data_IF_439456124689
#
_entry.id   IF_439456124689
#
_cell.length_a   1.000
_cell.length_b   1.000
_cell.length_c   1.000
_cell.angle_alpha   90.00
_cell.angle_beta   90.00
_cell.angle_gamma   90.00
#
_symmetry.space_group_name_H-M   'P 1'
#
loop_
_entity.id
_entity.type
_entity.pdbx_description
1 polymer ?
#
# COMPACT_ATOMS: atom_id res chain seq x y z
N UNK A 1 -18.50 4.15 18.79
CA UNK A 1 -17.82 5.57 18.63
C UNK A 1 -17.14 5.48 17.25
N UNK A 2 -17.43 6.50 16.48
CA UNK A 2 -17.41 7.14 14.93
C UNK A 2 -15.81 7.69 15.31
N UNK A 3 -15.01 7.10 14.36
CA UNK A 3 -13.88 7.77 13.97
C UNK A 3 -13.33 9.48 14.36
N UNK A 4 -14.99 10.37 14.51
CA UNK A 4 -14.98 11.95 14.63
C UNK A 4 -15.14 12.04 15.90
N UNK A 5 -15.97 10.73 16.31
CA UNK A 5 -16.10 11.25 18.34
C UNK A 5 -14.60 10.85 19.06
N UNK A 6 -14.04 9.96 17.97
CA UNK A 6 -12.73 9.84 18.96
C UNK A 6 -12.00 11.03 18.69
N UNK A 7 -12.13 11.47 17.33
CA UNK A 7 -11.08 12.34 17.25
C UNK A 7 -11.40 13.73 18.12
N UNK A 8 -13.00 14.31 18.77
CA UNK A 8 -13.31 15.72 19.03
C UNK A 8 -13.11 15.21 20.62
N UNK A 9 -13.02 14.00 20.92
CA UNK A 9 -12.31 13.34 22.33
C UNK A 9 -10.80 13.76 22.90
N UNK A 10 -10.16 13.50 21.47
CA UNK A 10 -8.65 13.67 22.09
C UNK A 10 -8.83 14.92 21.65
N UNK A 11 -9.19 15.69 20.83
CA UNK A 11 -8.47 16.72 20.56
C UNK A 11 -9.56 18.04 20.09
N UNK A 12 -10.40 18.37 21.11
CA UNK A 12 -11.76 18.78 21.07
C UNK A 12 -12.00 20.53 20.41
N UNK A 13 -10.83 20.94 19.80
CA UNK A 13 -11.00 21.80 18.97
C UNK A 13 -10.43 21.63 17.41
N UNK A 14 -10.24 21.05 17.05
CA UNK A 14 -10.07 20.38 15.67
C UNK A 14 -11.41 19.73 14.97
N UNK A 15 -11.74 20.70 14.00
CA UNK A 15 -12.68 20.23 12.91
C UNK A 15 -12.06 19.28 12.27
N UNK A 16 -13.32 18.06 12.06
CA UNK A 16 -12.83 16.78 11.26
C UNK A 16 -13.65 16.86 10.14
N UNK A 17 -13.33 16.10 8.77
CA UNK A 17 -14.42 15.92 8.01
C UNK A 17 -13.82 14.77 7.16
N UNK A 18 -14.40 13.74 7.98
CA UNK A 18 -14.26 12.24 7.60
C UNK A 18 -15.26 11.89 6.11
N UNK A 19 -13.88 11.19 5.50
CA UNK A 19 -13.91 10.76 4.15
C UNK A 19 -13.80 9.55 3.58
N UNK A 20 -14.55 9.02 2.74
CA UNK A 20 -14.75 7.33 2.29
C UNK A 20 -14.15 7.97 1.01
N UNK A 21 -13.05 6.92 0.63
CA UNK A 21 -12.94 7.21 -0.99
C UNK A 21 -12.03 6.12 -1.53
N UNK A 22 -12.14 5.21 -2.44
CA UNK A 22 -11.04 4.78 -3.53
C UNK A 22 -9.97 5.59 -3.77
N UNK A 23 -8.58 5.58 -3.13
CA UNK A 23 -7.70 6.53 -3.87
C UNK A 23 -7.11 5.81 -5.16
N UNK A 24 -7.60 4.79 -5.74
CA UNK A 24 -7.50 4.63 -7.13
C UNK A 24 -8.21 5.08 -7.69
N UNK A 25 -9.82 5.61 -7.56
CA UNK A 25 -10.81 5.49 -8.50
C UNK A 25 -11.46 6.93 -8.49
N UNK A 26 -10.96 7.53 -7.00
CA UNK A 26 -11.73 9.16 -6.94
C UNK A 26 -10.69 10.29 -7.30
N UNK A 27 -11.35 10.10 -8.48
CA UNK A 27 -10.18 11.26 -9.31
C UNK A 27 -11.13 12.80 -8.79
N UNK A 28 -11.95 12.81 -8.37
CA UNK A 28 -12.82 14.02 -7.44
C UNK A 28 -12.37 14.67 -6.11
N UNK A 29 -11.34 13.37 -5.96
CA UNK A 29 -11.19 13.49 -4.40
C UNK A 29 -10.14 15.09 -3.95
N UNK A 30 -9.29 15.29 -4.52
CA UNK A 30 -8.15 16.47 -4.05
C UNK A 30 -9.46 18.15 -4.71
N UNK A 31 -10.50 18.31 -5.11
CA UNK A 31 -11.45 19.23 -5.35
C UNK A 31 -12.49 19.31 -3.97
N UNK A 32 -12.63 17.68 -3.60
CA UNK A 32 -13.51 17.44 -2.60
C UNK A 32 -12.51 18.06 -1.05
N UNK A 33 -11.64 17.78 -0.95
CA UNK A 33 -10.56 18.09 0.21
C UNK A 33 -10.33 19.56 0.05
N UNK A 34 -10.12 20.02 -1.02
CA UNK A 34 -10.35 21.70 -1.15
C UNK A 34 -11.70 22.08 -0.42
N UNK A 35 -12.59 21.84 -0.82
CA UNK A 35 -13.30 22.34 -0.66
C UNK A 35 -14.23 22.34 0.93
N UNK A 36 -13.49 21.79 1.56
CA UNK A 36 -13.84 21.09 3.04
C UNK A 36 -12.78 21.99 4.06
N UNK A 37 -11.53 22.28 3.41
CA UNK A 37 -10.34 22.37 4.68
C UNK A 37 -9.60 23.67 3.57
N UNK A 38 -10.17 24.30 2.27
CA UNK A 38 -9.83 25.59 1.86
C UNK A 38 -8.11 25.72 1.67
N UNK A 39 -7.84 26.82 1.17
CA UNK A 39 -6.68 26.93 0.83
C UNK A 39 -5.15 26.79 1.51
N UNK A 40 -5.21 26.69 2.56
CA UNK A 40 -4.54 26.39 3.74
C UNK A 40 -3.29 25.61 3.55
N UNK A 41 -1.95 25.83 3.79
CA UNK A 41 -0.83 24.59 3.35
C UNK A 41 -0.70 23.47 4.52
N UNK A 42 -0.93 22.35 3.76
CA UNK A 42 -1.41 21.23 4.67
C UNK A 42 -0.22 19.79 4.72
N UNK A 43 -0.55 19.17 5.78
CA UNK A 43 0.32 18.81 5.97
C UNK A 43 -0.41 17.10 6.25
N UNK A 44 0.00 16.69 4.92
CA UNK A 44 -0.81 15.22 4.47
C UNK A 44 0.00 13.78 4.86
N UNK A 45 -0.71 13.05 5.37
CA UNK A 45 0.22 11.50 6.26
C UNK A 45 -0.69 10.31 5.02
N UNK A 46 0.21 9.91 4.68
CA UNK A 46 0.66 8.43 3.72
C UNK A 46 1.18 7.56 4.33
N UNK A 47 0.82 6.83 5.46
CA UNK A 47 1.44 6.21 6.27
C UNK A 47 0.64 4.63 5.98
N UNK A 48 1.99 3.59 6.08
CA UNK A 48 1.21 2.35 5.79
C UNK A 48 0.42 1.79 4.98
N UNK A 49 0.61 2.46 4.14
CA UNK A 49 -0.60 2.22 2.42
C UNK A 49 0.27 1.80 1.14
N UNK A 50 1.62 2.30 1.07
CA UNK A 50 2.40 2.24 0.20
C UNK A 50 2.68 0.47 -0.38
N UNK A 51 2.95 -0.25 1.09
CA UNK A 51 3.33 -1.66 -0.06
C UNK A 51 1.77 -2.63 -0.43
N UNK A 52 0.60 -1.95 -0.78
CA UNK A 52 -0.48 -2.25 -0.73
C UNK A 52 -1.00 -1.71 -2.26
N UNK A 53 0.01 -0.63 -2.96
CA UNK A 53 -0.02 -0.54 -4.05
C UNK A 53 0.98 -0.34 -5.10
N UNK A 54 -0.04 -0.49 -6.44
CA UNK A 54 1.25 -0.83 -7.33
C UNK A 54 1.56 0.58 -7.35
N UNK A 55 3.08 1.35 -7.48
CA UNK A 55 3.32 2.33 -7.71
C UNK A 55 3.39 3.34 -8.47
N UNK A 56 3.26 2.30 -9.85
CA UNK A 56 2.31 3.31 -11.11
C UNK A 56 1.19 4.09 -11.36
N UNK A 57 0.24 3.04 -10.10
CA UNK A 57 -1.14 3.70 -9.88
C UNK A 57 -1.12 4.80 -8.78
N UNK A 58 -0.44 4.82 -7.80
CA UNK A 58 -0.75 5.36 -6.70
C UNK A 58 0.13 6.54 -6.60
N UNK A 59 0.96 6.37 -7.05
CA UNK A 59 1.79 7.73 -6.60
C UNK A 59 1.69 9.14 -7.53
N UNK A 60 1.43 8.92 -9.05
CA UNK A 60 0.99 9.97 -9.77
C UNK A 60 -0.26 10.72 -9.43
N UNK A 61 -1.01 10.30 -8.16
CA UNK A 61 -2.56 10.45 -8.02
C UNK A 61 -2.11 11.03 -6.55
N UNK A 62 -1.20 10.59 -5.90
CA UNK A 62 -0.92 11.69 -4.52
C UNK A 62 -0.13 12.60 -5.12
N UNK A 63 0.92 12.81 -5.94
CA UNK A 63 1.86 14.00 -6.50
C UNK A 63 0.75 15.08 -6.60
N UNK A 64 -0.29 14.37 -7.84
CA UNK A 64 -1.51 15.48 -7.98
C UNK A 64 -2.09 15.94 -6.78
N UNK A 65 -2.45 15.02 -5.82
CA UNK A 65 -3.13 15.42 -4.24
C UNK A 65 -2.01 16.83 -3.72
N UNK A 66 -0.74 16.58 -3.61
CA UNK A 66 -0.16 17.62 -3.47
C UNK A 66 0.16 18.77 -3.52
N UNK A 67 -0.26 19.68 -3.10
CA UNK A 67 -0.30 21.37 -3.59
C UNK A 67 1.09 22.31 -3.44
N UNK A 68 1.82 22.91 -4.05
CA UNK A 68 2.22 23.58 -3.61
C UNK A 68 2.19 24.80 -2.30
N UNK A 69 3.48 24.14 -1.74
CA UNK A 69 3.11 24.74 0.01
C UNK A 69 2.85 23.59 0.53
N UNK A 70 2.48 22.08 0.37
CA UNK A 70 1.96 21.55 0.89
C UNK A 70 2.74 20.48 1.62
N UNK A 71 2.84 19.60 3.11
CA UNK A 71 4.35 18.74 2.68
C UNK A 71 3.12 17.82 3.07
N UNK A 72 4.26 16.39 2.44
CA UNK A 72 3.91 15.02 2.39
C UNK A 72 4.88 14.69 3.55
N UNK A 73 4.28 13.86 4.65
CA UNK A 73 4.94 12.97 5.27
C UNK A 73 4.64 11.32 4.75
N UNK A 74 5.65 10.75 4.06
CA UNK A 74 5.00 9.82 3.37
C UNK A 74 5.76 8.15 4.21
N UNK A 75 5.45 7.10 4.47
CA UNK A 75 5.95 6.38 5.03
C UNK A 75 5.97 4.78 3.94
N UNK A 76 7.38 4.13 4.25
CA UNK A 76 7.39 2.72 3.07
C UNK A 76 7.96 1.57 3.82
N UNK A 77 7.93 0.93 3.84
CA UNK A 77 8.11 -0.10 4.46
C UNK A 77 9.22 -0.85 3.28
N UNK A 78 10.37 -1.15 4.41
CA UNK A 78 11.91 -1.04 3.96
C UNK A 78 12.30 -2.43 3.71
N UNK A 79 13.37 -2.67 2.68
CA UNK A 79 14.25 -3.86 3.29
C UNK A 79 15.55 -3.89 3.89
N UNK A 80 15.59 -4.13 4.95
CA UNK A 80 16.64 -3.78 5.54
C UNK A 80 18.09 -4.85 4.72
N UNK A 81 18.99 -3.97 6.08
CA UNK A 81 20.59 -4.62 4.94
C UNK A 81 20.69 -3.75 3.71
N UNK A 82 22.09 -4.24 3.38
CA UNK A 82 22.66 -3.64 2.22
C UNK A 82 22.60 -4.14 1.08
N UNK A 83 21.86 -5.47 0.84
CA UNK A 83 21.42 -5.97 -0.15
C UNK A 83 20.11 -6.14 -0.10
N UNK A 84 19.70 -5.90 -1.32
CA UNK A 84 17.98 -5.45 -1.19
C UNK A 84 17.14 -6.91 -1.25
N UNK A 85 17.46 -7.85 -2.07
CA UNK A 85 17.06 -9.12 -2.27
C UNK A 85 16.96 -9.76 -1.01
N UNK A 86 18.43 -10.09 -0.24
CA UNK A 86 18.77 -10.67 1.06
C UNK A 86 17.45 -9.83 2.06
N UNK A 87 17.76 -8.62 2.12
CA UNK A 87 16.67 -7.74 2.55
C UNK A 87 14.92 -8.29 2.62
N UNK A 88 14.69 -8.12 1.57
CA UNK A 88 13.41 -8.48 1.37
C UNK A 88 13.09 -10.12 1.57
N UNK A 89 13.98 -10.86 1.93
CA UNK A 89 13.79 -12.37 2.12
C UNK A 89 13.98 -12.42 3.56
N UNK A 90 14.87 -11.61 4.57
CA UNK A 90 15.18 -11.53 5.83
C UNK A 90 13.39 -10.88 6.44
N UNK A 91 12.66 -10.31 5.69
CA UNK A 91 11.21 -9.51 6.18
C UNK A 91 9.97 -10.92 6.18
N UNK A 92 10.30 -11.40 4.66
CA UNK A 92 9.35 -12.81 4.60
C UNK A 92 8.68 -14.03 5.51
N UNK A 93 9.55 -13.91 6.63
CA UNK A 93 8.77 -14.87 7.90
C UNK A 93 8.12 -13.47 8.21
N UNK A 94 8.15 -12.41 8.39
CA UNK A 94 6.53 -11.63 8.88
C UNK A 94 5.33 -11.92 8.40
N UNK A 95 5.10 -11.87 6.77
CA UNK A 95 3.70 -12.56 5.97
C UNK A 95 4.01 -14.28 6.40
N UNK A 96 4.99 -15.19 5.93
CA UNK A 96 4.72 -16.44 6.22
C UNK A 96 4.88 -17.04 7.47
N UNK A 97 3.88 -16.51 8.18
CA UNK A 97 3.94 -17.26 9.84
C UNK A 97 1.75 -17.96 10.11
N UNK A 98 1.38 -18.30 10.86
CA UNK A 98 0.37 -18.62 11.09
C UNK A 98 -0.93 -17.84 11.10
N UNK A 99 -0.33 -16.76 11.45
CA UNK A 99 -1.78 -15.64 11.71
C UNK A 99 -2.11 -14.80 10.32
N UNK A 100 -1.18 -14.47 9.42
CA UNK A 100 -1.09 -14.16 7.66
C UNK A 100 -1.78 -15.48 7.18
N UNK A 101 -1.45 -16.22 7.37
CA UNK A 101 -2.08 -17.66 6.77
C UNK A 101 -3.53 -17.40 7.40
N UNK A 102 -4.09 -17.73 8.77
CA UNK A 102 -5.66 -18.01 9.11
C UNK A 102 -6.25 -16.75 8.56
N UNK A 103 -6.02 -15.43 8.71
CA UNK A 103 -6.31 -14.17 7.95
C UNK A 103 -6.80 -14.01 6.59
N UNK A 104 -6.17 -14.90 5.67
CA UNK A 104 -5.55 -14.91 4.21
C UNK A 104 -7.03 -15.90 4.26
N UNK A 105 -7.11 -17.41 5.03
CA UNK A 105 -7.87 -18.02 5.30
C UNK A 105 -9.24 -17.54 4.87
N UNK A 106 -9.54 -16.73 5.85
CA UNK A 106 -10.96 -16.10 5.91
C UNK A 106 -11.21 -15.41 4.68
N UNK A 107 -10.45 -14.69 4.20
CA UNK A 107 -11.11 -14.35 2.91
C UNK A 107 -11.40 -15.40 1.69
N UNK A 108 -10.54 -16.47 1.58
CA UNK A 108 -11.15 -17.65 0.84
C UNK A 108 -12.21 -18.40 1.09
N UNK A 109 -12.41 -18.21 2.42
CA UNK A 109 -13.66 -19.39 3.31
C UNK A 109 -14.53 -18.54 2.84
N UNK A 110 -15.11 -17.01 2.92
CA UNK A 110 -16.16 -16.16 2.84
C UNK A 110 -16.42 -16.20 1.47
N UNK A 111 -15.63 -16.85 0.32
CA UNK A 111 -15.52 -16.96 -0.87
C UNK A 111 -16.18 -18.04 -1.22
N UNK A 112 -16.44 -19.41 -0.09
CA UNK A 112 -16.62 -20.64 -0.52
C UNK A 112 -15.71 -21.73 -0.73
N UNK A 113 -14.47 -21.57 -0.75
CA UNK A 113 -13.13 -22.44 -0.33
C UNK A 113 -13.07 -23.30 0.87
N UNK A 114 -12.60 -24.29 0.36
CA UNK A 114 -12.33 -25.34 1.70
C UNK A 114 -10.96 -25.69 1.65
N UNK A 115 -10.25 -25.55 3.27
CA UNK A 115 -8.49 -25.98 2.91
C UNK A 115 -8.23 -26.93 2.19
N UNK A 116 -8.91 -27.83 1.50
CA UNK A 116 -8.55 -29.19 0.97
C UNK A 116 -8.56 -28.75 -0.74
N UNK A 117 -8.90 -27.20 -1.18
CA UNK A 117 -9.56 -26.68 -2.00
C UNK A 117 -7.70 -26.47 -2.96
N UNK A 118 -6.77 -25.89 -1.98
CA UNK A 118 -5.96 -25.30 -2.64
C UNK A 118 -4.65 -25.28 -1.19
N UNK A 119 -3.46 -24.37 -1.66
CA UNK A 119 -2.27 -24.48 -0.98
C UNK A 119 -2.19 -23.07 -1.14
N UNK A 120 -1.74 -22.65 -0.18
CA UNK A 120 -0.75 -20.69 0.10
C UNK A 120 0.67 -20.48 -0.20
N UNK A 121 1.33 -20.06 -1.02
CA UNK A 121 2.47 -20.01 -1.61
C UNK A 121 2.89 -18.41 -1.11
N UNK A 122 3.78 -18.46 -0.17
CA UNK A 122 4.27 -16.92 0.17
C UNK A 122 5.89 -16.91 -0.47
N UNK A 123 5.94 -15.62 -1.55
CA UNK A 123 7.43 -15.73 -1.98
C UNK A 123 7.95 -14.38 -2.41
N UNK A 124 8.89 -14.52 -2.88
CA UNK A 124 9.24 -13.01 -4.04
C UNK A 124 8.64 -12.70 -4.81
N UNK A 125 8.61 -11.90 -5.62
CA UNK A 125 8.40 -11.16 -6.95
C UNK A 125 8.51 -9.82 -7.98
N UNK A 126 9.17 -9.62 -8.77
CA UNK A 126 9.61 -8.93 -9.40
C UNK A 126 8.25 -7.80 -9.51
N UNK A 127 8.11 -6.59 -9.19
CA UNK A 127 7.24 -5.43 -10.24
C UNK A 127 7.32 -6.13 -11.75
N UNK A 128 5.59 -6.44 -12.68
CA UNK A 128 5.68 -6.64 -13.99
C UNK A 128 6.56 -4.94 -14.56
N UNK A 129 6.46 -4.04 -14.17
CA UNK A 129 6.85 -2.94 -15.01
C UNK A 129 8.48 -2.25 -14.53
N UNK A 130 8.76 -2.47 -13.26
CA UNK A 130 9.71 -1.94 -12.89
C UNK A 130 10.55 -3.40 -12.18
N UNK A 131 11.61 -4.62 -12.77
CA UNK A 131 11.50 -5.29 -12.42
C UNK A 131 12.55 -5.85 -11.15
N UNK A 132 13.34 -4.55 -11.09
CA UNK A 132 14.21 -4.08 -9.92
C UNK A 132 13.50 -4.13 -8.51
N UNK A 133 12.41 -3.43 -8.43
CA UNK A 133 11.32 -3.39 -7.22
C UNK A 133 10.75 -4.73 -7.04
N UNK A 134 11.20 -5.50 -5.71
CA UNK A 134 10.54 -6.92 -5.01
C UNK A 134 9.14 -6.57 -4.29
N UNK A 135 8.30 -7.31 -4.53
CA UNK A 135 6.97 -7.48 -3.24
C UNK A 135 6.98 -8.76 -2.42
N UNK A 136 6.69 -8.56 -1.75
CA UNK A 136 6.15 -9.80 -1.21
C UNK A 136 5.18 -10.69 -1.79
N UNK A 137 4.76 -11.74 -1.56
CA UNK A 137 3.72 -11.91 -2.91
C UNK A 137 2.67 -13.45 -1.60
N UNK A 138 1.57 -13.61 -2.06
CA UNK A 138 1.14 -14.24 -1.38
C UNK A 138 -0.25 -15.32 -2.99
N UNK A 139 -0.15 -16.15 -3.01
CA UNK A 139 -1.03 -17.12 -3.88
C UNK A 139 -1.67 -18.13 -3.35
N UNK A 140 -2.22 -18.15 -3.83
CA UNK A 140 -3.41 -19.70 -3.42
C UNK A 140 -3.74 -20.07 -4.70
N UNK A 141 -2.71 -21.74 -4.59
CA UNK A 141 -2.36 -22.61 -5.97
C UNK A 141 -3.74 -23.57 -5.66
N UNK A 142 -4.80 -23.38 -6.59
CA UNK A 142 -6.42 -24.25 -6.38
C UNK A 142 -5.78 -26.04 -6.91
N UNK A 143 -5.65 -26.80 -5.86
CA UNK A 143 -5.17 -28.78 -6.15
C UNK A 143 -6.79 -28.94 -6.92
N UNK A 144 -7.72 -28.29 -6.80
CA UNK A 144 -8.61 -29.19 -7.57
C UNK A 144 -9.98 -28.10 -8.68
N UNK A 145 -10.17 -27.96 -8.97
CA UNK A 145 -11.18 -27.26 -9.81
C UNK A 145 -12.27 -27.37 -9.07
N UNK A 146 -12.61 -25.84 -8.87
CA UNK A 146 -13.19 -25.26 -8.06
C UNK A 146 -14.66 -23.72 -8.54
N UNK A 147 -15.66 -24.42 -8.50
CA UNK A 147 -16.56 -23.29 -8.87
C UNK A 147 -17.29 -22.47 -7.77
N UNK A 148 -17.28 -21.01 -7.60
CA UNK A 148 -18.16 -20.00 -6.40
C UNK A 148 -18.54 -18.79 -6.79
N UNK A 149 -19.86 -18.90 -6.37
CA UNK A 149 -20.36 -17.23 -6.84
C UNK A 149 -20.40 -16.14 -6.13
N UNK A 150 -20.15 -15.27 -6.77
CA UNK A 150 -19.70 -13.98 -6.08
C UNK A 150 -20.58 -12.58 -6.80
N UNK A 151 -21.44 -12.19 -6.14
CA UNK A 151 -22.42 -11.46 -6.27
C UNK A 151 -23.44 -11.79 -7.68
N UNK A 152 -23.73 -13.38 -7.65
CA UNK A 152 -24.09 -13.84 -8.21
C UNK A 152 -23.87 -14.26 -9.52
N UNK A 153 -22.33 -14.13 -9.77
CA UNK A 153 -21.28 -14.78 -11.07
C UNK A 153 -20.95 -15.64 -10.61
N UNK A 154 -20.88 -16.43 -11.26
CA UNK A 154 -20.00 -17.86 -11.01
C UNK A 154 -19.10 -17.70 -12.00
N UNK A 155 -17.48 -17.90 -10.70
CA UNK A 155 -16.28 -17.93 -11.27
C UNK A 155 -15.63 -19.53 -11.30
N UNK A 156 -15.29 -19.65 -12.27
CA UNK A 156 -14.22 -21.15 -11.76
C UNK A 156 -12.52 -20.98 -12.28
N UNK A 157 -11.96 -21.76 -11.19
CA UNK A 157 -10.56 -21.96 -10.89
C UNK A 157 -10.52 -23.24 -11.17
N UNK A 158 -9.34 -23.52 -12.47
CA UNK A 158 -8.70 -24.92 -12.27
C UNK A 158 -7.17 -24.94 -11.81
N UNK A 159 -6.85 -26.06 -11.11
CA UNK A 159 -5.51 -26.50 -10.67
C UNK A 159 -4.54 -25.62 -11.76
N UNK A 160 -3.69 -25.13 -11.34
CA UNK A 160 -2.13 -24.62 -12.40
C UNK A 160 -3.03 -23.27 -12.26
N UNK A 161 -3.58 -22.60 -11.93
CA UNK A 161 -4.34 -20.98 -12.42
C UNK A 161 -4.22 -20.19 -10.47
N UNK A 162 -3.11 -19.94 -10.51
CA UNK A 162 -2.97 -19.11 -9.01
C UNK A 162 -3.51 -18.24 -8.65
N UNK A 163 -4.10 -17.34 -7.60
CA UNK A 163 -4.66 -16.49 -7.29
C UNK A 163 -3.76 -15.36 -6.54
N UNK A 164 -3.66 -14.51 -7.14
CA UNK A 164 -2.56 -13.70 -5.75
C UNK A 164 -3.66 -12.96 -4.60
N UNK A 165 -3.47 -12.94 -3.58
CA UNK A 165 -4.26 -12.74 -2.40
C UNK A 165 -3.76 -11.63 -2.19
N UNK A 166 -2.66 -11.07 -2.10
CA UNK A 166 -1.70 -10.85 -1.01
C UNK A 166 -0.32 -9.86 -1.83
N UNK A 167 -0.13 -8.73 -1.70
CA UNK A 167 1.27 -8.06 -1.96
C UNK A 167 2.03 -7.23 -1.44
N UNK A 168 2.85 -7.24 -1.14
CA UNK A 168 3.81 -5.65 -0.30
C UNK A 168 4.78 -5.22 -0.90
N UNK A 169 4.98 -4.55 -1.45
CA UNK A 169 5.92 -4.00 -2.16
C UNK A 169 6.90 -3.33 -0.60
N UNK A 170 8.46 -3.79 -1.12
CA UNK A 170 9.45 -3.46 -0.07
C UNK A 170 10.76 -2.40 -0.84
N UNK A 171 10.97 -1.31 -0.27
CA UNK A 171 11.87 -0.47 -0.76
C UNK A 171 12.94 0.00 0.07
N UNK A 172 13.82 -0.02 -1.14
CA UNK A 172 15.23 0.51 -0.51
C UNK A 172 14.66 2.15 -0.01
N UNK A 173 15.72 2.95 0.60
CA UNK A 173 15.75 4.58 0.82
C UNK A 173 15.64 5.47 -0.58
N UNK A 174 16.48 4.90 -1.36
CA UNK A 174 16.96 4.91 -2.75
C UNK A 174 15.75 5.02 -3.52
N UNK A 175 15.25 3.07 -3.64
CA UNK A 175 14.18 3.18 -4.61
C UNK A 175 13.08 4.22 -4.74
N UNK A 176 12.87 4.41 -3.15
CA UNK A 176 11.85 5.20 -3.14
C UNK A 176 11.73 6.92 -3.30
N UNK A 177 13.19 7.06 -2.84
CA UNK A 177 13.28 8.36 -3.55
C UNK A 177 13.27 8.78 -5.10
N UNK A 178 14.13 7.75 -5.86
CA UNK A 178 13.50 7.65 -7.11
C UNK A 178 12.34 7.31 -7.89
N UNK A 179 11.39 7.07 -7.32
CA UNK A 179 10.01 6.72 -7.33
C UNK A 179 9.03 8.11 -7.53
N UNK A 180 9.68 8.85 -5.97
CA UNK A 180 8.68 9.78 -5.92
C UNK A 180 9.35 11.16 -6.55
N UNK A 181 10.49 11.24 -6.56
CA UNK A 181 11.22 12.27 -7.84
C UNK A 181 10.37 12.02 -8.71
N UNK A 182 10.45 11.08 -9.59
CA UNK A 182 9.98 10.63 -10.98
C UNK A 182 8.45 11.23 -11.12
N UNK A 183 8.09 11.42 -9.87
CA UNK A 183 6.64 12.01 -9.78
C UNK A 183 6.47 13.04 -9.47
N UNK A 184 7.79 14.27 -9.59
CA UNK A 184 7.87 15.57 -9.01
C UNK A 184 7.81 15.94 -7.57
N UNK A 185 7.75 14.90 -6.89
CA UNK A 185 8.03 14.99 -5.20
C UNK A 185 9.65 14.72 -5.03
N UNK A 186 9.82 15.56 -4.23
CA UNK A 186 11.95 15.93 -3.83
C UNK A 186 11.39 14.96 -2.60
N UNK A 187 12.10 14.74 -1.90
CA UNK A 187 12.73 14.14 -0.44
C UNK A 187 13.57 14.91 0.45
N UNK A 188 13.32 15.58 1.06
CA UNK A 188 13.80 16.87 2.23
C UNK A 188 14.70 15.90 3.18
N UNK A 189 13.88 15.45 3.79
CA UNK A 189 14.26 14.26 5.23
C UNK A 189 13.80 13.37 4.97
N UNK A 190 14.86 12.30 5.50
CA UNK A 190 13.81 10.52 6.20
C UNK A 190 14.52 10.62 7.32
N UNK A 191 13.24 9.90 7.84
CA UNK A 191 13.46 8.99 9.20
C UNK A 191 13.61 7.49 9.20
N UNK A 192 14.52 6.46 9.85
CA UNK A 192 14.48 5.45 9.25
C UNK A 192 14.94 4.53 10.56
N UNK A 193 13.84 3.47 10.90
CA UNK A 193 14.14 2.95 12.19
C UNK A 193 15.31 1.78 12.17
N UNK A 194 15.81 2.04 13.64
CA UNK A 194 16.64 1.29 14.48
C UNK A 194 17.34 -0.44 13.00
N UNK A 195 15.99 -0.78 13.56
CA UNK A 195 16.23 -2.07 12.32
C UNK A 195 16.05 -1.93 10.67
N UNK A 196 16.05 -0.85 10.48
CA UNK A 196 15.95 -0.73 8.49
C UNK A 196 14.54 -1.32 7.99
N UNK A 197 14.08 -1.43 8.50
CA UNK A 197 12.57 -2.19 8.23
C UNK A 197 11.14 -1.21 7.39
N UNK A 198 11.57 0.13 7.88
CA UNK A 198 9.95 0.78 7.80
C UNK A 198 10.97 2.66 8.16
N UNK A 199 10.88 3.26 6.95
CA UNK A 199 11.19 4.88 7.47
C UNK A 199 10.17 5.47 6.60
N UNK A 200 10.31 6.74 7.17
CA UNK A 200 9.38 8.20 6.95
C UNK A 200 10.17 9.19 6.45
N UNK A 201 9.17 9.79 5.19
CA UNK A 201 10.32 10.27 4.33
C UNK A 201 9.17 12.07 4.09
N UNK A 202 9.92 12.96 4.51
CA UNK A 202 9.49 14.38 4.28
C UNK A 202 9.42 14.78 2.97
N UNK A 203 8.17 15.31 2.26
CA UNK A 203 8.54 14.92 0.69
C UNK A 203 7.45 16.40 -0.03
N UNK A 204 7.99 17.11 -0.73
CA UNK A 204 7.40 18.44 -0.80
C UNK A 204 7.64 18.40 -2.39
N UNK A 205 6.48 19.41 -3.34
CA UNK A 205 6.64 19.11 -4.83
C UNK A 205 8.26 19.77 -4.95
N UNK A 206 8.64 19.09 -6.11
CA UNK A 206 9.79 19.76 -6.57
C UNK A 206 9.28 21.18 -6.88
N UNK A 207 10.72 21.79 -6.81
CA UNK A 207 10.57 23.47 -7.98
C UNK A 207 9.86 23.38 -9.30
N UNK A 208 8.87 23.90 -9.57
CA UNK A 208 8.76 24.08 -11.11
C UNK A 208 10.18 24.88 -11.92
N UNK A 209 10.64 24.23 -13.11
CA UNK A 209 11.92 24.90 -13.84
C UNK A 209 11.36 26.39 -14.27
N UNK A 210 12.48 27.53 -13.42
CA UNK A 210 11.92 28.43 -14.23
C UNK A 210 12.12 28.97 -15.71
#
# INVERSE_FOLDING_TARGET
ITAVTAVHEAVPNVESFPLVADLLDADDLPGVVEGLVGEAPRVVMFFGLIPNFEPAAILPRLAAFIRPGDVLLFSANLAPGPDYRVGCEAVLPQYDNPETRAWLWLFLKDLGFEEADGVMRFGLEPDPLNPELLRIVVHWDPTRRREVIVGGEAFVWNPGEPVRLFFSYRHTPRTIARLLTGEGLEVEQQWITAGGGEGIFLCRQAPQPA
#
